data_IF_766479557863
#
_entry.id   IF_766479557863
#
_cell.length_a   1.000
_cell.length_b   1.000
_cell.length_c   1.000
_cell.angle_alpha   90.00
_cell.angle_beta   90.00
_cell.angle_gamma   90.00
#
_symmetry.space_group_name_H-M   'P 1'
#
loop_
_entity.id
_entity.type
_entity.pdbx_description
1 polymer ?
#
# COMPACT_ATOMS: atom_id res chain seq x y z
N UNK A 1 -2.61 -27.61 26.64
CA UNK A 1 -2.61 -26.75 27.73
C UNK A 1 -1.72 -25.77 26.83
N UNK A 2 -2.53 -24.47 26.42
CA UNK A 2 -2.38 -23.11 25.56
C UNK A 2 -1.07 -22.33 27.07
N UNK A 3 0.11 -22.62 26.48
CA UNK A 3 1.31 -21.68 26.87
C UNK A 3 0.61 -20.18 26.80
N UNK A 4 0.21 -19.70 28.14
CA UNK A 4 0.00 -18.31 28.03
C UNK A 4 1.33 -17.34 27.87
N UNK A 5 1.89 -16.82 27.13
CA UNK A 5 3.28 -16.21 27.37
C UNK A 5 3.31 -14.77 26.41
N UNK A 6 4.07 -13.84 26.75
CA UNK A 6 4.06 -12.41 26.31
C UNK A 6 4.94 -12.79 25.32
N UNK A 7 4.52 -11.85 24.19
CA UNK A 7 5.91 -12.08 23.06
C UNK A 7 6.53 -10.39 22.62
N UNK A 8 7.41 -10.16 22.07
CA UNK A 8 8.28 -8.84 21.91
C UNK A 8 7.40 -9.32 20.62
N UNK A 9 7.30 -8.00 19.84
CA UNK A 9 7.06 -7.72 18.77
C UNK A 9 7.96 -6.35 18.26
N UNK A 10 8.74 -6.83 17.28
CA UNK A 10 10.02 -5.73 16.76
C UNK A 10 9.46 -5.16 15.46
N UNK A 11 10.00 -3.95 15.87
CA UNK A 11 9.31 -2.87 14.50
C UNK A 11 10.84 -2.76 13.94
N UNK A 12 11.64 -2.74 12.51
CA UNK A 12 12.61 -2.55 12.42
C UNK A 12 12.42 -1.40 11.15
N UNK A 13 12.97 -0.40 10.59
CA UNK A 13 13.17 0.15 9.73
C UNK A 13 13.89 0.02 8.41
N UNK A 14 13.21 -0.12 7.50
CA UNK A 14 14.13 -0.97 6.33
C UNK A 14 14.62 0.00 5.08
N UNK A 15 15.40 -0.42 4.38
CA UNK A 15 15.99 0.81 3.30
C UNK A 15 16.52 1.43 3.63
N UNK A 16 16.65 2.84 3.20
CA UNK A 16 17.28 3.96 3.43
C UNK A 16 17.97 4.41 4.79
N UNK A 17 17.03 3.99 6.04
CA UNK A 17 16.63 4.21 6.86
C UNK A 17 17.21 2.97 7.83
N UNK A 18 17.72 2.11 7.48
CA UNK A 18 18.40 1.09 7.69
C UNK A 18 20.14 1.57 8.40
N UNK A 19 20.68 2.57 7.50
CA UNK A 19 22.24 2.99 8.42
C UNK A 19 21.84 3.42 9.68
N UNK A 20 20.69 4.07 10.23
CA UNK A 20 20.39 4.68 11.22
C UNK A 20 19.94 3.80 12.57
N UNK A 21 19.91 2.74 11.93
CA UNK A 21 19.50 1.73 12.79
C UNK A 21 18.19 1.80 14.02
N UNK A 22 17.44 2.17 13.42
CA UNK A 22 15.72 2.86 13.87
C UNK A 22 15.22 1.20 14.24
N UNK A 23 14.66 1.04 15.23
CA UNK A 23 13.70 -0.22 16.05
C UNK A 23 13.10 0.70 16.66
N UNK A 24 11.75 0.11 17.04
CA UNK A 24 10.58 0.15 18.36
C UNK A 24 10.10 -1.80 18.66
N UNK A 25 9.80 -1.32 19.53
CA UNK A 25 9.50 -2.86 20.03
C UNK A 25 8.16 -2.40 21.13
N UNK A 26 6.87 -3.32 20.72
CA UNK A 26 5.54 -4.05 21.30
C UNK A 26 5.67 -4.64 21.95
N UNK A 27 4.48 -5.16 22.98
CA UNK A 27 4.24 -6.26 23.92
C UNK A 27 2.92 -6.68 23.07
N UNK A 28 3.23 -8.07 23.02
CA UNK A 28 1.64 -9.11 22.53
C UNK A 28 1.58 -10.11 23.62
N UNK A 29 0.27 -9.76 24.06
CA UNK A 29 -0.41 -10.54 25.20
C UNK A 29 -1.35 -11.41 24.96
N UNK A 30 -1.30 -12.51 25.15
CA UNK A 30 -2.97 -12.81 25.24
C UNK A 30 -3.32 -13.40 26.38
N UNK A 31 -2.57 -12.77 27.53
CA UNK A 31 -3.47 -12.84 28.96
C UNK A 31 -5.02 -11.82 28.92
N UNK A 32 -5.61 -12.48 29.93
CA UNK A 32 -7.31 -11.50 30.24
C UNK A 32 -6.47 -9.83 30.54
N UNK A 33 -7.21 -9.39 29.65
CA UNK A 33 -7.17 -7.50 29.69
C UNK A 33 -7.52 -7.05 31.22
N UNK A 34 -8.11 -7.89 31.73
CA UNK A 34 -8.80 -7.44 33.28
C UNK A 34 -7.80 -7.88 34.40
N UNK A 35 -6.63 -8.50 33.90
CA UNK A 35 -5.34 -9.23 34.77
C UNK A 35 -4.71 -8.19 35.97
N UNK A 36 -5.09 -7.97 37.04
CA UNK A 36 -4.63 -6.80 38.07
C UNK A 36 -3.11 -6.73 38.06
N UNK A 37 -2.05 -7.39 37.30
CA UNK A 37 -1.16 -7.44 36.77
C UNK A 37 -0.81 -7.28 35.72
N UNK A 38 -1.42 -6.49 34.81
CA UNK A 38 -1.28 -6.22 33.63
C UNK A 38 -0.19 -5.78 33.04
N UNK A 39 0.02 -4.50 33.99
CA UNK A 39 1.51 -3.90 33.62
C UNK A 39 2.29 -4.35 33.99
N UNK A 40 2.37 -5.38 34.85
CA UNK A 40 3.96 -6.27 35.23
C UNK A 40 3.81 -6.85 33.62
N UNK A 41 3.51 -7.67 32.83
CA UNK A 41 3.19 -8.13 31.10
C UNK A 41 3.64 -6.93 30.49
N UNK A 42 3.63 -5.88 30.49
CA UNK A 42 4.20 -4.80 29.68
C UNK A 42 5.57 -4.87 29.41
N UNK A 43 6.63 -5.34 30.66
CA UNK A 43 7.45 -5.34 30.70
C UNK A 43 8.23 -7.19 30.49
N UNK A 44 8.13 -8.02 29.88
CA UNK A 44 8.62 -9.15 29.57
C UNK A 44 9.71 -9.35 30.08
N UNK A 45 9.70 -10.16 30.95
CA UNK A 45 11.19 -10.91 32.01
C UNK A 45 12.22 -11.16 30.83
N UNK A 46 12.22 -11.52 29.83
CA UNK A 46 13.50 -11.73 28.82
C UNK A 46 13.58 -10.61 28.16
N UNK A 47 15.07 -10.14 27.77
CA UNK A 47 15.57 -9.00 27.21
C UNK A 47 15.40 -8.84 25.75
N UNK A 48 14.72 -7.72 25.33
CA UNK A 48 14.44 -7.65 24.02
C UNK A 48 15.53 -7.90 22.91
N UNK A 49 15.38 -8.33 22.19
CA UNK A 49 16.74 -9.05 21.10
C UNK A 49 17.46 -7.68 21.19
N UNK A 50 18.54 -7.96 20.25
CA UNK A 50 19.53 -6.77 20.05
C UNK A 50 19.66 -6.75 18.00
N UNK A 51 20.09 -5.31 18.22
CA UNK A 51 19.75 -4.59 16.91
C UNK A 51 19.60 -5.99 15.72
N UNK A 52 20.86 -6.26 15.65
CA UNK A 52 21.49 -7.43 14.41
C UNK A 52 20.92 -8.65 14.87
N UNK A 53 20.20 -8.98 16.12
CA UNK A 53 19.68 -10.62 15.74
C UNK A 53 18.86 -10.40 14.70
N UNK A 54 18.85 -12.03 14.68
CA UNK A 54 17.63 -12.51 13.37
C UNK A 54 16.71 -12.57 13.90
N UNK A 55 15.59 -12.23 13.20
CA UNK A 55 14.15 -13.11 13.60
C UNK A 55 14.73 -14.77 13.23
N UNK A 56 14.03 -15.14 14.91
CA UNK A 56 14.06 -16.98 14.74
C UNK A 56 12.93 -17.25 14.06
N UNK A 57 13.87 -19.02 13.69
CA UNK A 57 13.39 -19.84 12.79
C UNK A 57 11.47 -19.75 12.62
N UNK A 58 10.82 -19.35 11.48
CA UNK A 58 9.77 -18.95 11.56
C UNK A 58 9.18 -18.47 10.14
N UNK A 59 7.80 -18.59 9.96
CA UNK A 59 7.50 -18.25 8.39
C UNK A 59 7.21 -16.62 8.60
N UNK A 60 8.13 -16.46 7.17
CA UNK A 60 8.05 -14.72 6.73
C UNK A 60 6.85 -14.58 5.75
N UNK A 61 6.29 -13.35 5.99
CA UNK A 61 5.39 -13.29 4.87
C UNK A 61 5.80 -11.70 4.38
N UNK A 62 5.39 -11.61 3.38
CA UNK A 62 5.72 -10.66 2.33
C UNK A 62 7.26 -9.74 2.11
N UNK A 63 8.32 -10.87 2.72
CA UNK A 63 9.78 -10.67 2.34
C UNK A 63 9.82 -10.19 0.83
N UNK A 64 10.75 -8.92 0.76
CA UNK A 64 11.22 -8.16 -0.83
C UNK A 64 11.72 -9.72 -1.26
N UNK A 65 12.55 -9.88 -0.98
CA UNK A 65 13.12 -10.95 -1.84
C UNK A 65 11.94 -13.13 -2.17
N UNK A 66 10.89 -12.59 -1.62
CA UNK A 66 10.36 -14.15 -1.24
C UNK A 66 9.23 -14.27 -2.78
N UNK A 67 9.87 -16.00 -3.09
CA UNK A 67 9.17 -15.78 -4.52
C UNK A 67 7.86 -16.02 -3.69
N UNK A 68 6.90 -16.08 -4.18
CA UNK A 68 5.70 -16.47 -4.21
C UNK A 68 5.00 -18.00 -4.80
N UNK A 69 3.92 -18.31 -3.79
CA UNK A 69 3.55 -19.65 -4.56
C UNK A 69 4.50 -20.93 -4.41
N UNK A 70 5.34 -20.71 -3.97
CA UNK A 70 6.42 -22.02 -3.74
C UNK A 70 5.92 -22.28 -2.03
N UNK A 71 5.38 -23.50 -1.79
CA UNK A 71 5.12 -23.98 -0.44
C UNK A 71 6.63 -25.00 0.30
N UNK A 72 7.29 -24.93 -0.76
CA UNK A 72 8.41 -25.76 0.02
C UNK A 72 9.89 -24.72 0.88
N UNK A 73 9.15 -23.45 0.66
CA UNK A 73 10.06 -22.41 1.50
C UNK A 73 9.45 -21.89 2.87
N UNK A 74 9.41 -21.30 3.99
CA UNK A 74 9.06 -21.09 5.01
C UNK A 74 8.73 -19.12 5.06
N UNK A 75 8.83 -19.24 3.17
CA UNK A 75 8.41 -17.62 3.02
C UNK A 75 7.39 -17.48 2.18
N UNK A 76 6.32 -16.84 2.34
CA UNK A 76 4.71 -16.36 1.52
C UNK A 76 4.62 -15.23 1.26
N UNK A 77 3.33 -15.05 0.05
CA UNK A 77 3.47 -13.75 -0.33
C UNK A 77 1.81 -13.89 0.48
N UNK A 78 1.62 -12.54 0.43
CA UNK A 78 -0.20 -11.97 0.83
C UNK A 78 -1.05 -12.69 0.28
N UNK A 79 -0.48 -13.43 -1.26
CA UNK A 79 -1.21 -13.73 -2.72
C UNK A 79 -1.41 -15.48 -1.86
N UNK A 80 -0.73 -16.19 -1.12
CA UNK A 80 -0.82 -17.51 -0.76
C UNK A 80 -1.28 -17.46 0.35
N UNK A 81 -1.86 -17.02 1.01
CA UNK A 81 -2.85 -17.01 2.02
C UNK A 81 -4.04 -16.82 1.79
N UNK A 82 -4.77 -17.58 2.31
CA UNK A 82 -6.40 -17.71 2.17
C UNK A 82 -7.29 -17.44 3.66
N UNK A 83 -8.30 -17.31 3.09
CA UNK A 83 -8.81 -16.65 4.37
C UNK A 83 -9.88 -18.27 5.63
N UNK A 84 -9.66 -18.09 6.55
CA UNK A 84 -10.18 -19.49 7.23
C UNK A 84 -11.50 -19.94 7.12
N UNK A 85 -11.88 -18.53 7.05
CA UNK A 85 -13.33 -18.49 6.44
C UNK A 85 -13.84 -17.97 5.39
N UNK A 86 -14.26 -18.50 4.69
CA UNK A 86 -14.85 -18.64 2.93
C UNK A 86 -16.17 -18.09 2.72
N UNK A 87 -16.93 -17.23 2.80
CA UNK A 87 -18.17 -16.65 2.54
C UNK A 87 -18.72 -16.61 0.56
N UNK A 88 -18.68 -17.92 0.11
CA UNK A 88 -19.15 -18.35 -0.96
C UNK A 88 -19.92 -17.16 -1.95
N UNK A 89 -21.02 -16.25 -0.79
CA UNK A 89 -21.99 -15.23 -1.86
C UNK A 89 -20.84 -13.85 -2.02
N UNK A 90 -19.55 -13.76 -1.64
CA UNK A 90 -18.76 -13.07 -1.79
C UNK A 90 -17.51 -12.97 -2.74
N UNK A 91 -17.16 -14.21 -3.30
CA UNK A 91 -16.47 -14.58 -4.20
C UNK A 91 -16.88 -15.30 -5.61
N UNK A 92 -17.25 -14.47 -6.48
CA UNK A 92 -17.72 -15.45 -8.02
C UNK A 92 -16.42 -15.46 -8.82
N UNK A 93 -16.09 -16.69 -9.12
CA UNK A 93 -15.05 -17.24 -10.21
C UNK A 93 -15.68 -17.62 -11.32
N UNK A 94 -15.43 -16.49 -12.46
CA UNK A 94 -14.49 -15.36 -12.84
C UNK A 94 -15.17 -13.91 -11.92
N UNK A 95 -14.49 -13.09 -12.33
CA UNK A 95 -14.45 -11.87 -11.58
C UNK A 95 -15.37 -11.28 -12.67
N UNK A 96 -16.51 -10.47 -11.93
CA UNK A 96 -17.58 -9.78 -12.70
C UNK A 96 -17.23 -8.53 -13.81
N UNK A 97 -16.28 -7.70 -12.92
CA UNK A 97 -15.27 -6.86 -13.75
C UNK A 97 -13.68 -6.94 -13.22
N UNK A 98 -13.24 -6.96 -13.78
CA UNK A 98 -11.54 -6.81 -13.57
C UNK A 98 -10.83 -5.09 -14.54
N UNK A 99 -10.12 -4.89 -13.00
CA UNK A 99 -9.05 -3.62 -13.77
C UNK A 99 -7.79 -3.71 -13.55
N UNK A 100 -6.99 -3.78 -14.47
CA UNK A 100 -5.75 -3.45 -14.85
C UNK A 100 -5.15 -2.34 -14.47
N UNK A 101 -4.28 -2.16 -13.21
CA UNK A 101 -3.65 -0.76 -12.80
C UNK A 101 -2.37 -0.58 -13.01
N UNK A 102 -1.38 -0.15 -13.88
CA UNK A 102 -0.21 -0.08 -13.64
C UNK A 102 -0.01 1.52 -13.35
N UNK A 103 1.04 1.08 -12.25
CA UNK A 103 1.53 2.19 -11.37
C UNK A 103 3.32 2.43 -11.97
N UNK A 104 3.65 3.73 -11.79
CA UNK A 104 4.87 4.16 -12.16
C UNK A 104 5.36 5.39 -11.33
N UNK A 105 6.31 5.45 -11.73
CA UNK A 105 7.21 6.99 -10.75
C UNK A 105 7.87 7.25 -11.51
N UNK A 106 7.57 8.46 -12.15
CA UNK A 106 8.33 9.32 -13.48
C UNK A 106 9.20 9.79 -12.60
N UNK A 107 9.81 10.48 -13.30
CA UNK A 107 11.24 11.39 -12.86
C UNK A 107 10.59 12.58 -13.38
N UNK A 108 10.60 13.29 -12.60
CA UNK A 108 10.69 14.89 -13.09
C UNK A 108 11.59 15.87 -12.49
N UNK A 109 12.57 16.80 -14.03
CA UNK A 109 12.89 18.34 -13.37
C UNK A 109 12.33 19.36 -12.45
N UNK A 110 13.19 19.33 -11.49
CA UNK A 110 13.01 20.67 -10.45
C UNK A 110 12.68 22.06 -11.16
N UNK A 111 12.37 22.24 -11.90
CA UNK A 111 11.77 23.45 -13.02
C UNK A 111 10.37 22.82 -13.68
N UNK A 112 9.62 21.84 -13.30
CA UNK A 112 8.46 21.07 -13.87
C UNK A 112 7.58 21.27 -12.48
N UNK A 113 7.89 20.79 -11.08
CA UNK A 113 7.52 20.77 -9.80
C UNK A 113 7.41 22.00 -8.91
N UNK A 114 8.41 22.88 -9.26
CA UNK A 114 8.54 23.67 -8.50
C UNK A 114 7.82 25.91 -9.29
N UNK A 115 7.16 25.07 -10.00
CA UNK A 115 6.08 26.08 -11.28
C UNK A 115 5.02 26.30 -9.94
N UNK A 116 4.98 27.96 -10.05
CA UNK A 116 4.14 28.80 -8.99
C UNK A 116 2.93 28.00 -9.21
N UNK A 117 1.97 27.60 -7.98
CA UNK A 117 0.98 27.18 -8.07
C UNK A 117 0.74 25.48 -8.78
N UNK A 118 1.42 24.91 -8.68
CA UNK A 118 1.84 23.58 -8.83
C UNK A 118 1.73 22.30 -8.16
N UNK A 119 1.43 22.50 -6.97
CA UNK A 119 1.53 21.40 -6.02
C UNK A 119 0.62 20.06 -6.86
N UNK A 120 1.93 18.75 -7.05
CA UNK A 120 1.03 17.73 -7.50
C UNK A 120 1.65 16.58 -6.31
N UNK A 121 1.28 15.59 -7.11
CA UNK A 121 1.40 14.66 -6.29
C UNK A 121 3.12 13.65 -6.88
N UNK A 122 3.84 14.25 -5.78
CA UNK A 122 4.96 14.31 -6.08
C UNK A 122 5.60 13.80 -4.60
N UNK A 123 6.80 12.87 -5.03
CA UNK A 123 7.50 12.30 -4.11
C UNK A 123 9.33 12.75 -4.36
N UNK A 124 9.54 13.09 -3.19
CA UNK A 124 11.20 13.97 -3.18
C UNK A 124 12.10 13.23 -2.40
N UNK A 125 12.98 12.26 -2.49
CA UNK A 125 13.91 11.79 -1.55
C UNK A 125 15.29 12.62 -2.57
N UNK A 126 16.06 12.96 -1.67
CA UNK A 126 17.33 13.58 -2.17
C UNK A 126 16.86 14.13 -3.47
N UNK A 127 18.15 14.32 -4.62
CA UNK A 127 17.63 14.53 -5.75
C UNK A 127 16.82 14.17 -6.96
N UNK A 128 16.16 12.74 -6.43
CA UNK A 128 15.09 12.05 -6.76
C UNK A 128 13.48 12.76 -6.62
N UNK A 129 13.58 12.94 -7.73
CA UNK A 129 12.04 14.02 -7.74
C UNK A 129 11.13 12.90 -8.80
N UNK A 130 9.81 12.64 -8.58
CA UNK A 130 8.85 11.61 -9.34
C UNK A 130 7.44 12.29 -8.67
N UNK A 131 6.60 11.98 -10.15
CA UNK A 131 5.14 11.86 -9.63
C UNK A 131 4.83 10.53 -10.37
N UNK A 132 3.80 10.16 -8.98
CA UNK A 132 3.49 8.86 -9.39
C UNK A 132 2.47 8.60 -10.34
N UNK A 133 2.15 8.12 -10.95
CA UNK A 133 0.99 8.20 -11.96
C UNK A 133 0.11 6.30 -11.76
N UNK A 134 -1.02 6.16 -11.86
CA UNK A 134 -1.50 5.10 -12.84
C UNK A 134 -2.22 5.05 -13.73
N UNK A 135 -1.91 4.03 -14.69
CA UNK A 135 -1.99 4.07 -16.16
C UNK A 135 -1.75 5.23 -16.91
N UNK A 136 -0.64 5.96 -16.76
CA UNK A 136 -0.13 7.03 -17.18
C UNK A 136 -0.59 8.01 -16.92
N UNK A 137 -1.69 7.99 -16.03
CA UNK A 137 -2.16 9.05 -14.61
C UNK A 137 -1.89 9.11 -13.19
N UNK A 138 -1.92 10.85 -13.60
CA UNK A 138 -1.53 11.35 -11.77
C UNK A 138 -2.53 11.88 -11.78
N UNK A 139 -2.90 11.69 -10.58
CA UNK A 139 -4.48 12.18 -9.58
C UNK A 139 -4.11 13.60 -9.81
N UNK A 140 -5.13 14.34 -9.81
CA UNK A 140 -5.55 15.60 -9.06
C UNK A 140 -6.73 15.46 -7.98
N UNK A 141 -6.86 16.46 -7.22
CA UNK A 141 -8.25 16.64 -6.54
C UNK A 141 -9.21 17.78 -7.95
N UNK A 142 -10.03 17.53 -7.66
CA UNK A 142 -10.86 18.78 -8.83
C UNK A 142 -10.81 19.90 -7.83
N UNK A 143 -11.28 21.10 -8.28
CA UNK A 143 -11.72 22.66 -7.63
C UNK A 143 -12.46 22.66 -6.57
N UNK A 144 -13.40 21.56 -6.51
CA UNK A 144 -14.50 21.55 -5.49
C UNK A 144 -15.16 19.92 -5.02
N UNK A 145 -15.03 19.83 -3.62
CA UNK A 145 -15.31 18.67 -2.52
C UNK A 145 -16.21 17.28 -3.40
N UNK A 146 -16.05 16.63 -4.28
CA UNK A 146 -16.93 15.61 -5.26
C UNK A 146 -17.99 15.35 -3.99
N UNK A 147 -17.82 15.36 -2.51
CA UNK A 147 -18.53 14.38 -1.73
C UNK A 147 -20.46 15.74 -1.43
N UNK A 148 -19.80 17.15 -1.08
CA UNK A 148 -21.12 17.88 -0.53
C UNK A 148 -20.94 19.46 -2.01
N UNK A 149 -20.54 19.16 -2.95
CA UNK A 149 -20.85 19.70 -3.82
C UNK A 149 -21.30 18.92 -5.24
N UNK A 150 -21.81 17.64 -5.57
CA UNK A 150 -22.51 16.79 -6.41
C UNK A 150 -22.42 17.33 -7.42
N UNK A 151 -23.63 18.57 -7.30
CA UNK A 151 -24.10 19.34 -8.39
C UNK A 151 -23.30 19.77 -9.77
N UNK A 152 -22.08 20.62 -8.96
CA UNK A 152 -20.48 20.22 -9.72
C UNK A 152 -20.38 19.38 -10.84
N UNK A 153 -20.22 17.96 -10.63
CA UNK A 153 -19.85 17.31 -11.16
C UNK A 153 -20.51 17.20 -12.72
N UNK A 154 -19.69 17.45 -13.81
CA UNK A 154 -19.70 17.35 -14.79
C UNK A 154 -19.16 15.96 -15.77
N UNK A 155 -19.52 16.08 -17.41
CA UNK A 155 -18.81 14.97 -18.07
C UNK A 155 -17.56 15.18 -18.33
N UNK A 156 -17.11 16.87 -18.07
CA UNK A 156 -14.90 16.51 -17.77
C UNK A 156 -14.57 16.63 -16.47
N UNK A 157 -15.26 16.68 -15.79
CA UNK A 157 -14.65 16.08 -14.20
C UNK A 157 -13.85 15.25 -13.45
N UNK A 158 -13.97 14.20 -14.41
CA UNK A 158 -13.32 13.08 -14.32
C UNK A 158 -13.09 12.10 -15.59
N UNK A 159 -11.78 12.01 -14.84
CA UNK A 159 -10.92 11.04 -16.62
C UNK A 159 -10.97 9.71 -16.46
N UNK A 160 -10.51 8.93 -17.13
CA UNK A 160 -9.57 7.60 -17.34
C UNK A 160 -8.80 7.28 -18.61
N UNK A 161 -8.42 6.20 -18.76
CA UNK A 161 -7.67 5.56 -19.82
C UNK A 161 -8.22 5.69 -21.45
N UNK A 162 -9.40 5.57 -21.16
CA UNK A 162 -10.15 6.08 -22.46
C UNK A 162 -10.48 7.32 -22.89
N UNK A 163 -11.05 8.10 -21.83
CA UNK A 163 -11.03 9.63 -22.10
C UNK A 163 -10.60 10.50 -21.07
N UNK A 164 -9.38 10.73 -21.44
CA UNK A 164 -8.52 12.04 -21.35
C UNK A 164 -8.53 13.01 -21.60
N UNK A 165 -8.55 14.38 -20.82
CA UNK A 165 -8.50 15.43 -21.17
C UNK A 165 -7.93 15.73 -22.87
N UNK A 166 -8.34 16.65 -23.62
CA UNK A 166 -7.79 17.19 -25.25
C UNK A 166 -6.02 17.95 -24.55
N UNK A 167 -5.69 18.44 -23.44
CA UNK A 167 -4.42 18.88 -23.15
C UNK A 167 -3.45 17.65 -22.73
N UNK A 168 -4.04 16.41 -22.39
CA UNK A 168 -3.14 15.30 -22.14
C UNK A 168 -2.00 14.73 -23.36
N UNK A 169 -2.88 15.04 -24.69
CA UNK A 169 -2.19 14.29 -26.08
C UNK A 169 -0.62 14.24 -26.35
N UNK A 170 -0.77 15.47 -25.74
CA UNK A 170 0.83 15.59 -26.25
C UNK A 170 2.36 14.89 -25.01
N UNK A 171 1.32 14.96 -23.28
CA UNK A 171 2.05 14.37 -22.28
C UNK A 171 2.18 13.13 -22.24
N UNK A 172 3.28 12.68 -21.41
CA UNK A 172 3.89 11.62 -20.89
C UNK A 172 2.89 11.31 -19.95
N UNK A 173 2.48 11.73 -19.12
CA UNK A 173 1.60 11.50 -18.17
C UNK A 173 0.96 12.20 -18.11
N UNK A 174 -0.81 12.38 -17.93
CA UNK A 174 -1.53 12.70 -17.71
C UNK A 174 -2.09 13.29 -16.53
N UNK A 175 -2.61 15.17 -16.11
CA UNK A 175 -2.82 15.11 -14.42
C UNK A 175 -4.42 15.74 -15.00
N UNK A 176 -5.41 14.43 -13.87
CA UNK A 176 -6.90 15.16 -13.79
C UNK A 176 -7.24 14.13 -12.43
N UNK A 177 -8.69 14.13 -12.49
CA UNK A 177 -9.35 13.39 -11.46
C UNK A 177 -9.86 11.71 -12.32
N UNK A 178 -8.06 11.18 -11.67
CA UNK A 178 -8.69 9.98 -12.56
C UNK A 178 -10.34 9.41 -11.41
N UNK A 179 -11.02 8.40 -12.51
CA UNK A 179 -12.11 7.23 -11.67
C UNK A 179 -12.55 6.24 -12.45
N UNK A 180 -12.06 5.12 -11.54
CA UNK A 180 -12.67 3.75 -12.07
C UNK A 180 -13.89 3.67 -11.75
N UNK A 181 -14.79 3.31 -12.44
CA UNK A 181 -16.24 3.15 -12.09
C UNK A 181 -16.53 1.97 -12.69
N UNK A 182 -17.30 1.82 -10.95
CA UNK A 182 -17.29 -0.03 -10.70
C UNK A 182 -18.91 -0.13 -10.60
N UNK A 183 -19.41 -1.02 -11.22
CA UNK A 183 -21.25 -1.23 -10.83
C UNK A 183 -21.74 -2.04 -9.47
N UNK A 184 -22.48 -1.42 -8.93
CA UNK A 184 -23.10 -2.28 -7.85
C UNK A 184 -23.16 -3.68 -7.68
N UNK A 185 -22.68 -3.88 -6.33
CA UNK A 185 -23.25 -5.24 -6.32
C UNK A 185 -22.14 -6.16 -6.78
N UNK A 186 -21.34 -5.53 -7.64
CA UNK A 186 -20.45 -6.96 -8.13
C UNK A 186 -19.17 -7.24 -7.41
N UNK A 187 -18.36 -8.61 -8.21
CA UNK A 187 -17.25 -9.03 -7.53
C UNK A 187 -15.95 -8.19 -8.79
N UNK A 188 -15.43 -7.45 -7.50
CA UNK A 188 -14.62 -6.85 -8.78
C UNK A 188 -12.55 -7.55 -8.39
N UNK A 189 -12.41 -7.57 -9.40
CA UNK A 189 -10.99 -8.00 -9.39
C UNK A 189 -9.84 -6.63 -9.59
N UNK A 190 -9.29 -5.91 -8.79
CA UNK A 190 -8.16 -5.03 -9.31
C UNK A 190 -6.29 -5.98 -9.31
N UNK A 191 -6.21 -5.94 -10.27
CA UNK A 191 -4.34 -6.42 -10.43
C UNK A 191 -3.77 -4.95 -10.43
N UNK A 192 -2.60 -4.48 -9.82
CA UNK A 192 -1.80 -3.52 -9.57
C UNK A 192 -0.31 -4.62 -10.20
N UNK A 193 -0.15 -3.42 -11.00
CA UNK A 193 1.07 -3.99 -11.81
C UNK A 193 2.68 -2.63 -11.86
N UNK A 194 3.28 -3.29 -11.14
CA UNK A 194 4.80 -2.35 -11.61
C UNK A 194 5.38 -2.50 -12.62
N UNK A 195 5.30 -1.04 -13.05
CA UNK A 195 5.43 -1.02 -14.73
C UNK A 195 7.32 -0.55 -14.30
N UNK A 196 7.83 -0.17 -13.55
CA UNK A 196 9.29 0.18 -13.38
C UNK A 196 10.07 -0.83 -12.25
N UNK A 197 11.28 -0.33 -12.93
CA UNK A 197 12.76 -1.21 -12.53
C UNK A 197 13.02 -0.60 -11.29
N UNK A 198 12.56 0.62 -10.54
CA UNK A 198 12.80 1.32 -9.38
C UNK A 198 12.36 0.57 -8.41
N UNK A 199 12.91 0.15 -7.76
CA UNK A 199 12.85 -0.83 -6.56
C UNK A 199 12.06 0.12 -5.47
N UNK A 200 11.22 0.84 -5.70
CA UNK A 200 10.17 1.60 -4.55
C UNK A 200 8.95 0.85 -3.94
N UNK A 201 8.63 0.24 -2.76
CA UNK A 201 7.62 0.23 -2.37
C UNK A 201 6.75 0.78 -1.95
N UNK A 202 5.56 0.25 -2.50
CA UNK A 202 4.48 1.29 -2.56
C UNK A 202 3.22 0.78 -2.30
N UNK A 203 2.52 0.85 -0.71
CA UNK A 203 1.87 1.05 0.43
C UNK A 203 0.21 1.46 -0.59
N UNK A 204 -0.74 0.10 -0.78
CA UNK A 204 -1.76 0.89 -0.79
C UNK A 204 -2.92 0.96 -0.29
N UNK A 205 -3.53 2.03 0.64
CA UNK A 205 -4.48 1.56 1.19
C UNK A 205 -6.15 2.81 0.29
N UNK A 206 -7.11 1.45 0.45
CA UNK A 206 -8.61 1.39 0.30
C UNK A 206 -9.25 1.94 1.15
N UNK A 207 -9.95 3.02 0.97
CA UNK A 207 -10.60 3.83 1.90
C UNK A 207 -12.29 3.14 1.58
N UNK A 208 -12.98 3.05 2.27
CA UNK A 208 -14.49 2.34 2.40
C UNK A 208 -15.38 3.83 2.66
#
# INVERSE_FOLDING_TARGET
MVRIIDFWMRFKAFGACEANQIEQYAVLTYRDPNDPQRDLHAYPQNNFPAYDSSYGDGSIINFPNTTCGNPSDNEFCISDLSSYVTDASVTVDPPQETFFLGFTNVGQSLSVIYKKNSYGNMYTSGDLVTVGAINNITFSFPTFPLLTQREMIGHTTFCDKNNLPESCTSQKICTCTHRLKISLNRYVEMQLLCTVTLSIFMEFHFMS
#
